data_IF_190401890767
#
_entry.id   IF_190401890767
#
_cell.length_a   1.000
_cell.length_b   1.000
_cell.length_c   1.000
_cell.angle_alpha   90.00
_cell.angle_beta   90.00
_cell.angle_gamma   90.00
#
_symmetry.space_group_name_H-M   'P 1'
#
loop_
_entity.id
_entity.type
_entity.pdbx_description
1 polymer ?
#
# COMPACT_ATOMS: atom_id res chain seq x y z
N UNK A 1 52.64 -14.48 2.60
CA UNK A 1 52.57 -15.86 2.13
C UNK A 1 52.20 -16.13 0.74
N UNK A 2 53.09 -16.55 -0.07
CA UNK A 2 53.32 -16.78 -1.08
C UNK A 2 52.41 -17.94 -1.37
N UNK A 3 51.14 -17.18 -2.22
CA UNK A 3 50.15 -18.57 -2.52
C UNK A 3 51.09 -19.47 -4.01
N UNK A 4 50.89 -20.71 -4.20
CA UNK A 4 50.86 -21.66 -5.12
C UNK A 4 51.02 -21.36 -6.54
N UNK A 5 51.19 -21.63 -7.44
CA UNK A 5 51.03 -21.45 -8.99
C UNK A 5 49.55 -21.53 -9.46
N UNK A 6 49.26 -22.70 -9.17
CA UNK A 6 47.94 -23.23 -9.13
C UNK A 6 46.93 -22.74 -8.23
N UNK A 7 47.37 -22.18 -6.96
CA UNK A 7 46.30 -21.48 -6.18
C UNK A 7 46.08 -20.72 -6.91
N UNK A 8 46.90 -19.45 -7.23
CA UNK A 8 46.93 -18.71 -8.03
C UNK A 8 45.54 -18.33 -9.14
N UNK A 9 46.15 -19.23 -9.55
CA UNK A 9 44.45 -19.71 -11.28
C UNK A 9 43.42 -19.63 -10.62
N UNK A 10 43.16 -20.61 -8.95
CA UNK A 10 41.97 -20.67 -9.02
C UNK A 10 41.38 -19.43 -8.38
N UNK A 11 42.18 -18.96 -7.44
CA UNK A 11 41.53 -17.26 -6.90
C UNK A 11 41.39 -16.26 -7.97
N UNK A 12 42.21 -16.35 -9.35
CA UNK A 12 41.64 -15.33 -10.30
C UNK A 12 40.50 -15.35 -11.20
N UNK A 13 40.67 -16.74 -11.50
CA UNK A 13 39.09 -17.52 -11.86
C UNK A 13 37.82 -17.18 -10.85
N UNK A 14 38.11 -17.41 -9.54
CA UNK A 14 37.03 -17.02 -8.40
C UNK A 14 36.62 -15.73 -8.83
N UNK A 15 37.74 -14.57 -9.10
CA UNK A 15 37.44 -13.37 -8.79
C UNK A 15 36.60 -12.90 -9.65
N UNK A 16 37.07 -13.38 -11.63
CA UNK A 16 36.33 -12.85 -12.34
C UNK A 16 35.04 -13.51 -12.19
N UNK A 17 35.05 -14.79 -12.15
CA UNK A 17 33.28 -15.19 -12.06
C UNK A 17 32.19 -14.49 -11.31
N UNK A 18 32.67 -14.43 -9.85
CA UNK A 18 32.24 -13.46 -9.00
C UNK A 18 32.17 -12.16 -9.35
N UNK A 19 32.79 -11.20 -9.68
CA UNK A 19 32.98 -10.17 -10.82
C UNK A 19 31.86 -9.94 -11.45
N UNK A 20 31.91 -10.91 -12.93
CA UNK A 20 30.96 -10.93 -13.47
C UNK A 20 29.79 -10.98 -12.94
N UNK A 21 29.37 -11.78 -11.81
CA UNK A 21 27.70 -12.47 -11.42
C UNK A 21 27.60 -11.20 -10.93
N UNK A 22 28.52 -10.20 -10.41
CA UNK A 22 27.83 -9.25 -9.15
C UNK A 22 27.63 -7.82 -10.55
N UNK A 23 28.17 -7.93 -11.51
CA UNK A 23 27.73 -7.09 -12.99
C UNK A 23 26.74 -7.33 -13.74
N UNK A 24 26.15 -8.77 -13.57
CA UNK A 24 25.16 -9.35 -14.17
C UNK A 24 23.76 -9.24 -13.26
N UNK A 25 24.07 -9.35 -11.31
CA UNK A 25 22.83 -8.59 -10.49
C UNK A 25 22.59 -7.21 -10.75
N UNK A 26 24.07 -6.44 -10.92
CA UNK A 26 23.60 -5.12 -11.36
C UNK A 26 22.71 -4.57 -12.54
N UNK A 27 22.74 -5.22 -13.35
CA UNK A 27 22.06 -4.74 -14.62
C UNK A 27 20.41 -5.72 -14.64
N UNK A 28 20.39 -6.86 -13.52
CA UNK A 28 19.64 -7.23 -13.69
C UNK A 28 18.23 -6.55 -12.35
N UNK A 29 18.63 -5.93 -11.63
CA UNK A 29 17.89 -5.38 -10.55
C UNK A 29 17.45 -4.14 -11.02
N UNK A 30 17.59 -3.13 -11.37
CA UNK A 30 16.84 -1.94 -11.85
C UNK A 30 16.44 -2.44 -13.13
N UNK A 31 16.78 -3.13 -14.04
CA UNK A 31 15.59 -3.47 -15.00
C UNK A 31 14.56 -4.81 -15.00
N UNK A 32 14.90 -5.82 -13.97
CA UNK A 32 13.60 -6.67 -13.74
C UNK A 32 13.36 -6.59 -12.51
N UNK A 33 14.06 -6.46 -11.17
CA UNK A 33 13.59 -6.73 -9.66
C UNK A 33 12.84 -5.65 -9.34
N UNK A 34 13.24 -4.29 -9.63
CA UNK A 34 12.44 -2.98 -9.16
C UNK A 34 11.50 -2.79 -9.99
N UNK A 35 10.86 -3.98 -10.48
CA UNK A 35 9.53 -4.11 -11.27
C UNK A 35 8.69 -4.23 -10.48
N UNK A 36 9.36 -5.70 -9.49
CA UNK A 36 8.63 -6.61 -9.05
C UNK A 36 8.82 -6.62 -7.39
N UNK A 37 9.14 -5.31 -7.06
CA UNK A 37 10.17 -5.37 -5.73
C UNK A 37 9.28 -3.89 -5.28
N UNK A 38 9.01 -2.60 -6.24
CA UNK A 38 8.19 -1.80 -5.51
C UNK A 38 6.74 -2.04 -5.21
N UNK A 39 6.28 -2.52 -4.59
CA UNK A 39 4.68 -2.52 -4.00
C UNK A 39 4.83 -2.23 -2.78
N UNK A 40 3.47 -1.75 -2.38
CA UNK A 40 3.22 -1.28 -1.01
C UNK A 40 3.02 -2.39 0.15
N UNK A 41 3.92 -1.93 0.86
CA UNK A 41 4.41 -2.95 2.21
C UNK A 41 3.26 -3.55 2.88
N UNK A 42 3.26 -4.77 3.57
CA UNK A 42 2.17 -5.49 3.81
C UNK A 42 1.74 -5.03 5.18
N UNK A 43 2.71 -4.72 6.25
CA UNK A 43 2.53 -4.05 7.33
C UNK A 43 2.27 -2.57 7.30
N UNK A 44 1.48 -2.03 6.15
CA UNK A 44 0.99 -1.03 6.17
C UNK A 44 -0.06 -0.28 7.65
N UNK A 45 0.37 0.82 8.37
CA UNK A 45 -0.78 1.18 9.76
C UNK A 45 -0.45 2.99 9.47
N UNK A 46 -1.77 3.22 9.28
CA UNK A 46 -1.47 4.62 8.44
C UNK A 46 -3.18 5.39 9.22
N UNK A 47 -2.64 6.09 10.05
CA UNK A 47 -3.28 7.33 10.45
C UNK A 47 -3.84 8.54 10.09
N UNK A 48 -4.39 8.85 9.33
CA UNK A 48 -5.06 10.66 9.13
C UNK A 48 -6.14 10.95 9.56
N UNK A 49 -5.86 12.59 10.07
CA UNK A 49 -6.86 12.95 10.89
C UNK A 49 -7.15 14.44 9.92
N UNK A 50 -8.36 14.66 9.50
CA UNK A 50 -8.53 15.95 9.33
C UNK A 50 -9.46 16.73 9.79
N UNK A 51 -9.37 17.75 10.13
CA UNK A 51 -10.09 19.48 11.12
C UNK A 51 -11.01 19.85 10.01
N UNK A 52 -12.17 20.50 10.61
CA UNK A 52 -12.47 21.47 9.96
C UNK A 52 -12.05 22.67 9.62
N UNK A 53 -11.71 23.11 8.40
CA UNK A 53 -10.91 24.43 7.83
C UNK A 53 -11.67 25.85 8.61
N UNK A 54 -10.80 26.41 9.17
CA UNK A 54 -10.96 27.68 10.12
C UNK A 54 -11.50 28.67 9.09
N UNK A 55 -12.30 29.36 9.43
CA UNK A 55 -13.07 30.26 8.45
C UNK A 55 -14.33 29.58 7.18
N UNK A 56 -13.93 28.51 7.29
CA UNK A 56 -15.24 28.10 6.52
C UNK A 56 -16.60 27.29 7.27
N UNK A 57 -17.36 27.30 6.59
CA UNK A 57 -18.54 26.71 6.73
C UNK A 57 -18.76 25.89 7.46
N UNK A 58 -19.01 25.26 8.56
CA UNK A 58 -19.00 24.26 9.48
C UNK A 58 -20.77 23.61 9.63
N UNK A 59 -21.50 23.27 9.12
CA UNK A 59 -22.89 23.18 9.34
C UNK A 59 -23.38 21.98 9.82
N UNK A 60 -24.00 21.59 11.37
CA UNK A 60 -24.23 20.03 11.72
C UNK A 60 -25.68 20.00 11.81
N UNK A 61 -26.58 18.91 11.09
CA UNK A 61 -28.11 18.79 11.84
C UNK A 61 -27.83 18.34 13.29
N UNK A 62 -28.83 19.21 13.94
CA UNK A 62 -28.81 18.44 15.53
C UNK A 62 -30.29 17.32 15.25
N UNK A 63 -30.02 15.93 14.99
CA UNK A 63 -30.61 14.70 14.76
C UNK A 63 -31.79 15.11 15.95
N UNK A 64 -31.52 15.28 16.81
CA UNK A 64 -32.49 15.22 18.11
C UNK A 64 -33.78 16.41 17.62
N UNK A 65 -33.35 17.45 17.05
CA UNK A 65 -34.29 18.18 16.70
C UNK A 65 -35.74 17.30 15.62
N UNK A 66 -35.03 16.70 14.57
CA UNK A 66 -35.95 15.84 14.02
C UNK A 66 -37.56 15.19 14.78
N UNK A 67 -36.86 15.03 16.03
CA UNK A 67 -37.82 13.84 16.62
C UNK A 67 -38.43 14.47 17.61
N UNK A 68 -37.49 15.91 18.03
CA UNK A 68 -38.48 17.14 19.27
C UNK A 68 -40.23 16.91 19.13
N UNK A 69 -40.66 16.98 19.77
CA UNK A 69 -42.49 17.62 20.05
C UNK A 69 -42.35 18.37 18.87
N UNK A 70 -41.94 19.76 19.16
CA UNK A 70 -42.03 21.35 18.89
C UNK A 70 -40.99 21.61 17.67
N UNK A 71 -40.63 22.46 16.75
CA UNK A 71 -39.58 23.43 16.60
C UNK A 71 -39.45 22.67 15.01
N UNK A 72 -38.87 23.19 14.35
CA UNK A 72 -38.31 22.95 13.20
C UNK A 72 -36.75 22.26 13.21
N UNK A 73 -36.61 21.57 12.51
CA UNK A 73 -35.33 21.60 12.46
C UNK A 73 -33.82 22.47 12.73
N UNK A 74 -32.96 22.21 13.77
CA UNK A 74 -31.75 23.26 13.75
C UNK A 74 -30.92 22.41 13.24
N UNK A 75 -29.96 23.56 12.80
CA UNK A 75 -28.59 23.44 11.91
C UNK A 75 -27.37 24.50 12.99
N UNK A 76 -26.80 23.38 13.45
CA UNK A 76 -25.85 23.86 14.52
C UNK A 76 -24.89 24.55 13.46
N UNK A 77 -24.29 25.84 13.88
CA UNK A 77 -23.03 26.67 13.04
C UNK A 77 -21.56 26.68 14.02
N UNK A 78 -21.13 26.64 12.77
CA UNK A 78 -19.17 27.13 12.75
C UNK A 78 -19.15 25.65 13.86
N UNK A 79 -19.56 24.52 13.38
CA UNK A 79 -19.31 22.95 14.43
C UNK A 79 -17.66 22.50 14.32
N UNK A 80 -17.05 22.83 14.88
CA UNK A 80 -15.46 22.03 15.12
C UNK A 80 -15.70 20.53 14.83
N UNK A 81 -15.48 19.85 13.49
CA UNK A 81 -15.16 18.93 13.28
C UNK A 81 -13.47 18.14 13.19
N UNK A 82 -13.61 16.66 13.58
CA UNK A 82 -12.42 15.83 13.14
C UNK A 82 -12.79 14.66 12.41
N UNK A 83 -12.05 14.48 11.03
CA UNK A 83 -12.35 13.10 10.97
C UNK A 83 -10.59 12.23 10.71
N UNK A 84 -10.95 11.38 11.37
CA UNK A 84 -9.85 10.15 11.79
C UNK A 84 -10.19 9.25 10.77
N UNK A 85 -9.27 8.17 10.42
CA UNK A 85 -9.19 7.29 9.48
C UNK A 85 -8.22 6.56 9.76
N UNK A 86 -7.91 5.51 9.81
CA UNK A 86 -7.30 4.00 10.54
C UNK A 86 -7.29 3.28 9.34
N UNK A 87 -6.07 2.93 8.99
CA UNK A 87 -6.13 1.82 7.38
C UNK A 87 -5.18 0.94 8.08
N UNK A 88 -5.50 -0.35 8.00
CA UNK A 88 -4.77 -1.13 8.18
C UNK A 88 -4.65 -2.79 7.01
N UNK A 89 -3.48 -3.41 6.97
CA UNK A 89 -3.81 -4.15 6.13
C UNK A 89 -3.82 -5.98 6.49
N UNK A 90 -5.37 -6.87 6.14
CA UNK A 90 -6.18 -7.42 6.62
C UNK A 90 -5.69 -9.08 5.44
N UNK A 91 -6.09 -9.88 6.63
CA UNK A 91 -5.91 -10.78 5.19
C UNK A 91 -7.43 -11.26 4.86
N UNK A 92 -7.23 -11.80 3.33
CA UNK A 92 -6.50 -11.72 2.52
C UNK A 92 -5.30 -11.34 1.91
N UNK A 93 -4.01 -11.44 1.93
CA UNK A 93 -2.97 -10.89 1.81
C UNK A 93 -1.95 -11.04 1.36
N UNK A 94 -0.84 -10.85 0.18
CA UNK A 94 0.25 -11.43 -0.52
C UNK A 94 0.95 -10.86 -1.03
N UNK A 95 1.82 -11.54 -1.84
CA UNK A 95 2.96 -10.79 -2.81
C UNK A 95 2.54 -9.96 -3.74
N UNK A 96 1.26 -10.38 -4.14
CA UNK A 96 1.01 -8.66 -5.39
C UNK A 96 -0.28 -8.34 -4.93
N UNK A 97 -1.20 -8.87 -3.94
CA UNK A 97 -2.81 -8.39 -4.09
C UNK A 97 -2.70 -7.95 -1.89
N UNK A 98 -3.13 -7.03 -1.63
CA UNK A 98 -3.51 -6.98 -0.08
C UNK A 98 -5.24 -6.68 -0.31
N UNK A 99 -5.64 -6.54 1.53
CA UNK A 99 -6.98 -6.38 1.53
C UNK A 99 -6.48 -4.79 2.55
N UNK A 100 -6.95 -4.21 2.05
CA UNK A 100 -7.00 -2.68 2.96
C UNK A 100 -8.29 -2.45 3.98
N UNK A 101 -8.15 -2.42 5.17
CA UNK A 101 -9.41 -1.85 6.11
C UNK A 101 -9.04 -0.71 7.06
N UNK A 102 -9.77 0.14 6.26
CA UNK A 102 -10.12 1.59 6.69
C UNK A 102 -11.81 2.09 8.04
N UNK A 103 -11.34 1.80 8.69
CA UNK A 103 -11.96 2.28 9.65
C UNK A 103 -12.19 4.02 9.92
N UNK A 104 -13.34 4.67 9.30
CA UNK A 104 -13.10 6.15 8.92
C UNK A 104 -14.07 6.76 10.21
N UNK A 105 -14.33 7.56 11.63
CA UNK A 105 -14.92 8.31 11.91
C UNK A 105 -14.96 9.77 11.40
N UNK A 106 -16.29 10.45 11.81
CA UNK A 106 -16.57 11.79 11.79
C UNK A 106 -17.06 12.28 12.86
N UNK A 107 -16.66 13.31 13.60
CA UNK A 107 -17.06 13.75 15.01
C UNK A 107 -17.24 15.41 15.21
N UNK A 108 -18.10 15.48 15.57
CA UNK A 108 -18.11 17.05 16.27
C UNK A 108 -17.86 17.24 17.44
N UNK A 109 -16.77 17.98 18.06
CA UNK A 109 -15.76 18.05 19.05
C UNK A 109 -16.09 18.78 19.94
N UNK A 110 -17.28 19.52 19.69
CA UNK A 110 -17.81 20.70 20.98
C UNK A 110 -18.60 19.68 21.95
N UNK A 111 -19.03 18.38 21.72
CA UNK A 111 -20.01 17.22 22.11
C UNK A 111 -18.75 16.16 22.64
N UNK A 112 -19.32 15.91 24.15
CA UNK A 112 -18.80 14.25 24.95
C UNK A 112 -18.91 13.13 24.49
N UNK A 113 -17.88 12.36 24.46
CA UNK A 113 -18.33 11.13 24.10
C UNK A 113 -18.91 10.63 22.91
N UNK A 114 -19.73 9.67 22.95
CA UNK A 114 -20.55 9.53 21.39
C UNK A 114 -21.97 10.11 21.04
N UNK A 115 -21.91 11.09 21.43
CA UNK A 115 -23.07 12.37 21.81
C UNK A 115 -22.24 13.33 20.04
N UNK A 116 -20.42 13.21 20.24
CA UNK A 116 -20.57 13.47 19.14
C UNK A 116 -19.50 12.73 17.67
N UNK A 117 -20.14 11.79 17.77
CA UNK A 117 -20.44 10.69 16.08
C UNK A 117 -21.24 11.18 15.74
N UNK A 118 -20.67 11.56 14.51
CA UNK A 118 -21.88 11.78 13.10
C UNK A 118 -21.93 10.64 12.08
N UNK A 119 -20.69 9.79 11.98
CA UNK A 119 -20.61 8.81 11.41
C UNK A 119 -19.62 8.18 11.98
N UNK A 120 -19.59 6.49 11.53
CA UNK A 120 -18.83 5.58 11.75
C UNK A 120 -18.72 4.84 10.53
N UNK A 121 -17.75 4.54 9.59
CA UNK A 121 -17.81 3.54 8.42
C UNK A 121 -16.60 2.49 8.59
N UNK A 122 -16.51 1.27 8.71
CA UNK A 122 -15.16 0.42 8.10
C UNK A 122 -15.69 -0.25 6.43
N UNK A 123 -14.50 0.37 5.63
CA UNK A 123 -14.73 -0.30 4.48
C UNK A 123 -13.48 -1.15 4.35
N UNK A 124 -13.64 -2.08 3.78
CA UNK A 124 -12.68 -3.01 3.25
C UNK A 124 -12.15 -3.58 1.94
N UNK A 125 -11.35 -3.34 0.98
CA UNK A 125 -11.11 -3.45 -0.42
C UNK A 125 -9.85 -4.32 -0.37
N UNK A 126 -9.87 -5.38 -1.10
CA UNK A 126 -8.67 -6.01 -2.22
C UNK A 126 -8.61 -5.39 -3.29
N UNK A 127 -6.68 -4.63 -3.15
CA UNK A 127 -6.42 -4.30 -4.10
C UNK A 127 -5.21 -4.54 -4.52
N UNK A 128 -4.60 -4.19 -6.01
CA UNK A 128 -3.05 -4.97 -6.43
C UNK A 128 -2.27 -3.83 -5.30
N UNK A 129 -1.01 -4.56 -5.11
CA UNK A 129 0.06 -3.91 -4.09
C UNK A 129 0.61 -2.84 -5.41
N UNK A 130 1.03 -3.12 -6.64
CA UNK A 130 1.48 -1.84 -7.08
C UNK A 130 0.85 -1.06 -7.56
N UNK A 131 -0.16 -1.09 -8.31
CA UNK A 131 -1.04 -0.28 -8.70
C UNK A 131 -2.40 0.54 -7.77
N UNK A 132 -2.67 -0.07 -7.01
CA UNK A 132 -4.01 0.44 -6.06
C UNK A 132 -5.27 0.15 -6.66
N UNK A 133 -5.18 -0.51 -8.04
CA UNK A 133 -6.23 -0.59 -8.37
C UNK A 133 -6.95 -1.96 -7.41
N UNK A 134 -8.54 -1.47 -7.38
CA UNK A 134 -9.46 -3.17 -7.18
C UNK A 134 -9.22 -4.17 -7.71
N UNK A 135 -9.06 -5.52 -6.85
CA UNK A 135 -8.84 -7.02 -7.59
C UNK A 135 -10.11 -7.27 -8.43
N UNK A 136 -9.76 -7.84 -9.74
CA UNK A 136 -11.36 -8.22 -10.58
C UNK A 136 -11.87 -9.63 -9.67
N UNK A 137 -12.07 -9.17 -8.72
CA UNK A 137 -12.67 -10.31 -7.56
C UNK A 137 -14.77 -9.71 -7.37
N UNK A 138 -15.38 -10.47 -7.60
CA UNK A 138 -16.70 -10.05 -6.90
C UNK A 138 -17.45 -11.32 -5.99
N UNK A 139 -17.76 -9.99 -4.36
CA UNK A 139 -17.19 -8.85 -4.63
C UNK A 139 -15.77 -8.62 -3.90
N UNK A 140 -14.80 -7.41 -4.33
CA UNK A 140 -13.35 -7.44 -3.95
C UNK A 140 -13.27 -6.24 -2.56
N UNK A 141 -14.66 -6.36 -2.01
CA UNK A 141 -14.49 -5.51 -0.59
C UNK A 141 -15.88 -6.03 0.14
N UNK A 142 -16.11 -4.75 0.70
CA UNK A 142 -17.46 -4.37 1.31
C UNK A 142 -17.01 -3.07 2.45
N UNK A 143 -18.47 -2.90 2.62
CA UNK A 143 -18.62 -1.31 3.10
C UNK A 143 -19.37 -1.96 4.45
N UNK A 144 -19.15 -1.41 5.85
CA UNK A 144 -20.31 -1.67 7.34
C UNK A 144 -20.64 0.00 7.33
N UNK A 145 -21.67 0.27 8.36
CA UNK A 145 -21.91 1.77 8.58
C UNK A 145 -23.04 1.53 9.52
N UNK A 146 -23.26 0.21 9.72
CA UNK A 146 -23.88 -0.49 11.34
C UNK A 146 -23.48 -1.34 12.17
N UNK A 147 -23.82 -1.43 12.92
CA UNK A 147 -23.32 -2.80 13.63
C UNK A 147 -24.89 -3.55 14.36
N UNK A 148 -24.66 -4.87 14.56
CA UNK A 148 -25.75 -5.74 15.03
C UNK A 148 -25.61 -5.06 16.72
N UNK A 149 -26.65 -6.69 17.13
CA UNK A 149 -27.09 -6.34 18.79
C UNK A 149 -25.90 -6.57 19.64
N UNK A 150 -24.94 -7.01 19.52
CA UNK A 150 -23.63 -7.64 19.71
C UNK A 150 -22.57 -6.27 19.46
N UNK A 151 -22.87 -5.53 18.89
CA UNK A 151 -21.52 -4.79 18.03
C UNK A 151 -20.56 -4.64 17.49
N UNK A 152 -21.16 -5.91 16.75
CA UNK A 152 -20.67 -6.44 15.25
C UNK A 152 -20.70 -5.97 14.19
N UNK A 153 -19.48 -5.64 13.34
CA UNK A 153 -19.95 -4.74 12.34
C UNK A 153 -20.82 -5.57 10.71
N UNK A 154 -21.82 -4.66 10.61
CA UNK A 154 -22.74 -5.33 9.24
C UNK A 154 -22.57 -4.75 7.93
N UNK A 155 -21.39 -6.17 7.48
CA UNK A 155 -20.59 -5.71 6.26
C UNK A 155 -21.72 -5.82 4.59
N UNK A 156 -21.73 -4.75 4.61
CA UNK A 156 -22.40 -4.63 2.70
C UNK A 156 -21.68 -5.61 1.73
N UNK A 157 -21.61 -6.64 1.15
CA UNK A 157 -20.25 -6.94 0.08
C UNK A 157 -20.90 -5.72 -1.28
N UNK A 158 -19.34 -5.00 -1.68
CA UNK A 158 -19.39 -3.64 -2.34
C UNK A 158 -18.40 -3.90 -3.94
N UNK A 159 -18.70 -4.31 -4.51
CA UNK A 159 -17.51 -4.07 -6.03
C UNK A 159 -16.95 -2.70 -6.24
N UNK A 160 -15.51 -2.61 -5.71
CA UNK A 160 -14.86 -1.29 -6.13
C UNK A 160 -14.47 -1.39 -7.20
N UNK A 161 -14.22 0.12 -7.93
CA UNK A 161 -14.05 0.15 -9.24
C UNK A 161 -13.02 1.18 -9.81
N UNK A 162 -12.41 1.56 -8.38
CA UNK A 162 -11.76 2.66 -8.76
C UNK A 162 -10.71 3.07 -7.62
N UNK A 163 -9.65 3.79 -7.58
CA UNK A 163 -8.41 4.19 -6.41
C UNK A 163 -9.10 4.46 -5.51
N UNK A 164 -8.68 4.42 -4.22
CA UNK A 164 -9.22 4.83 -3.09
C UNK A 164 -8.35 5.42 -1.67
N UNK A 165 -7.33 4.48 -1.47
CA UNK A 165 -6.32 4.69 -0.31
C UNK A 165 -5.04 5.23 -0.79
N UNK A 166 -4.80 4.92 -2.00
CA UNK A 166 -3.54 5.14 -2.46
C UNK A 166 -3.61 5.54 -3.91
N UNK A 167 -2.05 6.15 -4.65
CA UNK A 167 -2.12 6.22 -6.02
C UNK A 167 -1.52 5.04 -6.01
N UNK A 168 -1.35 4.60 -7.78
CA UNK A 168 -0.13 3.94 -8.26
C UNK A 168 1.28 4.06 -7.79
N UNK A 169 2.07 3.18 -7.97
CA UNK A 169 3.57 3.17 -7.48
C UNK A 169 4.34 4.28 -8.78
N UNK A 170 4.71 5.53 -9.02
CA UNK A 170 4.92 6.07 -10.32
C UNK A 170 3.49 6.74 -11.29
N UNK A 171 2.97 7.65 -9.84
CA UNK A 171 1.91 8.25 -10.49
C UNK A 171 1.89 9.06 -11.49
N UNK A 172 1.43 8.92 -12.61
CA UNK A 172 1.20 9.88 -13.66
C UNK A 172 0.28 10.92 -13.61
N UNK A 173 0.49 12.26 -14.28
CA UNK A 173 0.12 13.42 -14.00
C UNK A 173 -1.36 12.97 -15.26
N UNK A 174 -2.30 11.82 -15.00
CA UNK A 174 -3.54 12.07 -15.78
C UNK A 174 -5.12 11.59 -14.62
N UNK A 175 -5.37 11.83 -15.33
CA UNK A 175 -7.25 11.41 -14.75
C UNK A 175 -7.20 9.55 -14.04
N UNK A 176 -7.53 9.16 -13.14
CA UNK A 176 -7.51 7.83 -12.12
C UNK A 176 -9.09 7.69 -12.17
N UNK A 177 -9.81 6.78 -12.16
CA UNK A 177 -11.13 5.99 -11.67
C UNK A 177 -10.72 6.26 -10.38
N UNK A 178 -11.17 7.19 -9.22
CA UNK A 178 -11.57 6.84 -7.93
C UNK A 178 -12.97 6.68 -7.26
N UNK A 179 -13.14 5.89 -6.33
CA UNK A 179 -14.21 5.28 -5.70
C UNK A 179 -14.63 6.04 -4.65
N UNK A 180 -15.71 6.83 -4.55
CA UNK A 180 -16.37 7.34 -3.54
C UNK A 180 -17.23 6.59 -2.29
N UNK A 181 -16.76 6.70 -1.39
CA UNK A 181 -17.70 5.68 -0.14
C UNK A 181 -19.35 5.92 0.09
N UNK A 182 -19.67 7.25 -0.11
CA UNK A 182 -20.46 7.66 0.27
C UNK A 182 -21.60 7.38 -1.41
N UNK A 183 -21.66 7.35 -2.04
CA UNK A 183 -21.90 7.29 -3.34
C UNK A 183 -21.93 5.95 -3.82
N UNK A 184 -21.55 4.69 -3.51
CA UNK A 184 -20.23 3.79 -3.74
C UNK A 184 -20.18 3.58 -5.25
N UNK A 185 -19.63 4.35 -5.79
CA UNK A 185 -19.43 4.46 -7.35
C UNK A 185 -18.01 4.94 -7.29
N UNK A 186 -17.79 4.68 -8.73
CA UNK A 186 -16.68 5.65 -8.86
C UNK A 186 -16.74 6.77 -9.89
N UNK A 187 -15.60 7.61 -9.55
CA UNK A 187 -15.79 9.03 -10.85
C UNK A 187 -14.46 9.21 -10.81
N UNK A 188 -13.85 9.58 -12.15
CA UNK A 188 -12.25 10.26 -12.33
C UNK A 188 -11.86 11.28 -11.41
N UNK A 189 -10.92 11.06 -10.69
CA UNK A 189 -10.05 11.98 -10.25
C UNK A 189 -9.24 12.56 -11.69
N UNK A 190 -9.24 13.98 -11.26
CA UNK A 190 -8.43 14.28 -12.43
C UNK A 190 -7.06 15.12 -11.91
N UNK A 191 -5.96 15.26 -12.76
CA UNK A 191 -4.75 15.96 -12.32
C UNK A 191 -4.92 17.35 -12.60
N UNK A 192 -4.40 18.31 -11.21
CA UNK A 192 -4.90 19.59 -11.76
C UNK A 192 -3.46 20.21 -11.94
N UNK A 193 -2.56 20.38 -11.03
CA UNK A 193 -1.57 20.91 -10.79
C UNK A 193 0.08 19.56 -10.55
N UNK A 194 1.29 20.32 -10.89
CA UNK A 194 2.51 20.00 -9.94
C UNK A 194 3.06 21.01 -9.14
N UNK A 195 2.99 20.54 -7.78
CA UNK A 195 3.54 21.93 -6.56
C UNK A 195 4.53 20.96 -5.84
N UNK A 196 4.44 21.60 -4.64
CA UNK A 196 5.16 21.19 -3.73
C UNK A 196 4.94 21.66 -2.35
N UNK A 197 4.48 20.13 -1.82
CA UNK A 197 4.60 20.67 -0.08
C UNK A 197 6.00 20.54 0.95
N UNK A 198 6.45 21.12 1.21
CA UNK A 198 7.70 21.33 2.50
C UNK A 198 8.63 20.70 1.53
N UNK A 199 8.62 21.56 0.51
CA UNK A 199 10.14 20.98 -0.65
C UNK A 199 9.81 19.26 -1.64
N UNK A 200 8.75 18.72 -1.09
CA UNK A 200 8.24 17.58 -1.33
C UNK A 200 7.72 17.47 -2.56
N UNK A 201 8.13 17.38 -3.75
CA UNK A 201 6.98 17.14 -4.91
C UNK A 201 6.29 16.21 -4.73
N UNK A 202 4.71 16.72 -5.15
CA UNK A 202 3.74 16.29 -5.27
C UNK A 202 2.51 16.80 -6.42
N UNK A 203 1.73 15.94 -6.71
CA UNK A 203 0.72 16.06 -7.94
C UNK A 203 -0.62 16.32 -7.02
N UNK A 204 -1.44 17.45 -7.44
CA UNK A 204 -2.23 17.74 -7.09
C UNK A 204 -3.70 16.75 -8.04
N UNK A 205 -4.46 16.44 -7.59
CA UNK A 205 -5.54 15.71 -8.09
C UNK A 205 -6.90 16.26 -7.57
N UNK A 206 -8.22 16.34 -8.23
CA UNK A 206 -9.51 16.38 -7.70
C UNK A 206 -10.08 15.97 -8.26
N UNK A 207 -11.40 15.39 -7.31
CA UNK A 207 -12.92 14.75 -7.81
C UNK A 207 -14.20 15.75 -7.11
N UNK A 208 -14.89 15.48 -8.32
CA UNK A 208 -16.45 16.41 -7.77
C UNK A 208 -17.04 15.40 -8.14
N UNK A 209 -17.93 14.97 -6.57
CA UNK A 209 -19.17 14.00 -6.96
C UNK A 209 -20.30 14.73 -6.91
N UNK A 210 -21.15 14.60 -7.90
CA UNK A 210 -22.68 15.26 -8.46
C UNK A 210 -23.43 15.22 -7.22
N UNK A 211 -24.64 15.78 -7.43
CA UNK A 211 -25.47 15.38 -6.59
C UNK A 211 -26.10 13.92 -6.29
N UNK A 212 -26.20 13.53 -5.85
CA UNK A 212 -26.33 11.66 -5.27
C UNK A 212 -27.62 11.61 -4.34
N UNK A 213 -28.12 10.99 -4.60
CA UNK A 213 -29.63 10.83 -4.30
C UNK A 213 -29.10 9.09 -2.77
N UNK A 214 -28.99 9.25 -1.83
CA UNK A 214 -28.20 7.70 -1.10
C UNK A 214 -30.01 6.70 -0.88
N UNK A 215 -30.93 7.75 -1.13
CA UNK A 215 -31.71 6.23 -0.64
C UNK A 215 -31.87 5.51 -2.16
N UNK A 216 -31.07 6.15 -3.50
CA UNK A 216 -30.78 5.01 -4.29
C UNK A 216 -29.91 4.07 -4.21
N UNK A 217 -28.75 4.31 -3.43
CA UNK A 217 -27.37 3.83 -2.88
C UNK A 217 -27.95 2.64 -1.71
N UNK A 218 -28.22 3.44 -0.81
CA UNK A 218 -28.73 2.28 0.18
C UNK A 218 -29.85 2.58 0.78
N UNK A 219 -30.97 1.82 0.94
CA UNK A 219 -32.25 2.24 1.51
C UNK A 219 -32.30 2.23 3.20
N UNK A 220 -31.28 3.07 3.61
CA UNK A 220 -31.24 3.16 4.87
C UNK A 220 -32.55 4.09 5.69
N UNK A 221 -32.79 4.33 6.61
CA UNK A 221 -33.86 5.25 6.81
C UNK A 221 -33.87 6.52 7.25
N UNK A 222 -32.45 6.61 7.58
CA UNK A 222 -31.67 8.48 7.60
C UNK A 222 -31.41 9.02 6.20
N UNK A 223 -32.07 7.85 4.74
CA UNK A 223 -31.70 8.06 3.95
C UNK A 223 -32.87 8.83 2.95
N UNK A 224 -34.29 8.36 3.93
CA UNK A 224 -35.47 9.12 3.35
C UNK A 224 -36.34 9.03 4.80
N UNK A 225 -36.72 10.23 5.00
CA UNK A 225 -37.74 10.71 5.85
C UNK A 225 -38.69 11.35 5.50
N UNK A 226 -39.91 11.09 6.53
CA UNK A 226 -41.59 11.64 6.41
C UNK A 226 -41.31 12.34 7.44
N UNK A 227 -41.90 13.57 7.74
CA UNK A 227 -41.90 14.31 9.05
C UNK A 227 -43.12 15.56 8.54
N UNK A 228 -43.53 16.00 9.93
CA UNK A 228 -44.76 17.20 9.03
C UNK A 228 -44.17 18.13 8.85
N UNK A 229 -44.75 18.86 7.89
CA UNK A 229 -44.46 19.91 7.09
C UNK A 229 -43.28 21.42 7.83
N UNK A 230 -43.64 21.54 8.90
CA UNK A 230 -42.98 22.54 10.42
C UNK A 230 -41.94 21.85 10.62
N UNK A 231 -41.62 20.73 10.39
CA UNK A 231 -39.96 20.32 10.97
C UNK A 231 -39.19 20.79 9.80
N UNK A 232 -39.89 20.59 8.52
CA UNK A 232 -38.72 20.89 7.23
C UNK A 232 -39.07 22.57 7.14
N UNK A 233 -39.40 23.34 8.15
CA UNK A 233 -39.76 24.89 8.33
C UNK A 233 -40.29 25.04 7.05
N UNK A 234 -41.27 24.34 6.13
CA UNK A 234 -42.37 24.69 5.49
C UNK A 234 -43.63 24.69 6.13
N UNK A 235 -44.77 25.29 5.64
CA UNK A 235 -45.72 25.63 5.90
C UNK A 235 -47.07 24.31 5.57
N UNK A 236 -47.48 24.44 6.82
CA UNK A 236 -48.54 23.35 7.10
C UNK A 236 -48.49 21.80 8.06
N UNK A 237 -49.14 21.22 8.03
CA UNK A 237 -49.49 19.94 9.43
C UNK A 237 -49.07 18.65 8.38
N UNK A 238 -49.36 18.72 7.05
CA UNK A 238 -49.29 17.22 6.39
C UNK A 238 -47.59 16.82 6.50
N UNK A 239 -47.43 15.59 6.81
CA UNK A 239 -46.15 14.65 6.55
C UNK A 239 -45.00 14.94 5.29
N UNK A 240 -44.50 15.87 5.11
CA UNK A 240 -43.57 16.12 3.26
C UNK A 240 -42.48 15.06 3.82
N UNK A 241 -42.39 13.96 3.14
CA UNK A 241 -40.98 13.15 2.39
C UNK A 241 -40.14 14.05 1.85
N UNK A 242 -38.93 13.82 2.33
CA UNK A 242 -37.34 14.36 2.56
C UNK A 242 -36.68 13.70 1.69
N UNK A 243 -35.62 13.20 0.82
CA UNK A 243 -34.64 12.29 0.72
C UNK A 243 -33.25 13.21 1.27
N UNK A 244 -32.49 12.35 1.29
CA UNK A 244 -30.97 12.58 1.74
C UNK A 244 -30.03 12.45 0.52
N UNK A 245 -29.34 13.90 0.10
CA UNK A 245 -28.49 13.74 -0.77
C UNK A 245 -26.96 13.76 -0.66
N UNK A 246 -26.32 13.49 -1.09
CA UNK A 246 -24.91 13.59 -1.23
C UNK A 246 -24.31 14.54 -2.37
N UNK A 247 -23.05 15.59 -1.90
CA UNK A 247 -22.03 15.82 -3.34
C UNK A 247 -20.74 16.11 -2.26
N UNK A 248 -19.32 16.34 -2.06
CA UNK A 248 -18.44 16.14 -2.22
C UNK A 248 -17.53 16.67 -3.58
N UNK A 249 -16.73 17.82 -2.63
CA UNK A 249 -15.04 18.25 -3.59
C UNK A 249 -14.38 17.71 -2.91
N UNK A 250 -13.23 16.43 -3.36
CA UNK A 250 -12.02 15.80 -2.68
C UNK A 250 -10.61 16.53 -3.51
N UNK A 251 -10.03 16.92 -2.79
CA UNK A 251 -8.49 17.17 -3.52
C UNK A 251 -7.60 16.67 -2.84
N UNK A 252 -6.34 15.92 -3.30
CA UNK A 252 -5.55 14.85 -2.60
C UNK A 252 -4.26 15.55 -3.61
N UNK A 253 -2.95 15.29 -2.38
CA UNK A 253 -2.11 15.85 -2.93
C UNK A 253 -1.18 14.81 -2.79
N UNK A 254 -0.44 14.23 -4.33
CA UNK A 254 0.34 12.53 -4.17
C UNK A 254 1.65 13.12 -4.50
N UNK A 255 2.56 12.42 -3.53
CA UNK A 255 3.62 12.05 -4.00
C UNK A 255 4.04 11.12 -4.92
N UNK A 256 4.45 11.42 -6.04
CA UNK A 256 4.20 10.74 -7.68
C UNK A 256 5.55 9.20 -7.48
N UNK A 257 6.39 9.36 -6.88
CA UNK A 257 7.24 7.96 -7.13
C UNK A 257 6.40 6.73 -6.29
N UNK A 258 5.83 6.63 -5.14
CA UNK A 258 5.20 6.19 -4.22
C UNK A 258 3.92 6.00 -4.12
N UNK A 259 3.33 6.78 -4.94
CA UNK A 259 1.67 6.89 -4.97
C UNK A 259 1.04 7.57 -3.69
N UNK A 260 1.62 7.95 -2.21
CA UNK A 260 1.81 8.15 -1.03
C UNK A 260 0.40 9.37 -1.49
N UNK A 261 -0.54 9.79 -0.58
CA UNK A 261 -1.52 10.61 -0.19
C UNK A 261 -0.95 11.95 0.77
N UNK A 262 -0.21 12.52 0.65
CA UNK A 262 0.33 13.30 1.32
C UNK A 262 -0.17 14.62 1.82
N UNK A 263 -1.40 15.56 1.42
CA UNK A 263 -2.55 15.90 2.11
C UNK A 263 -3.89 15.45 1.29
N UNK A 264 -4.90 15.82 2.01
CA UNK A 264 -6.43 15.68 1.73
C UNK A 264 -7.10 16.74 2.44
N UNK A 265 -8.47 16.77 1.22
CA UNK A 265 -9.26 18.01 1.72
C UNK A 265 -10.49 17.13 1.12
N UNK A 266 -11.48 17.78 1.95
CA UNK A 266 -12.77 17.24 1.37
C UNK A 266 -14.23 18.83 1.59
N UNK A 267 -14.58 18.66 0.42
CA UNK A 267 -15.69 19.79 1.00
C UNK A 267 -17.45 19.09 0.71
N UNK A 268 -17.73 18.35 1.58
CA UNK A 268 -18.76 17.55 1.99
C UNK A 268 -19.96 18.35 2.29
N UNK A 269 -21.18 17.87 1.75
CA UNK A 269 -22.23 18.46 1.67
C UNK A 269 -23.34 17.49 1.54
N UNK A 270 -23.95 17.22 2.96
CA UNK A 270 -25.35 16.09 3.03
C UNK A 270 -26.38 16.98 2.96
N UNK A 271 -27.64 16.81 2.57
CA UNK A 271 -28.66 17.64 2.77
C UNK A 271 -29.88 16.53 2.73
N UNK A 272 -31.11 17.37 3.13
CA UNK A 272 -32.19 16.07 3.15
C UNK A 272 -33.18 17.44 2.20
N UNK A 273 -33.73 17.07 1.21
CA UNK A 273 -34.66 17.95 -0.05
C UNK A 273 -35.91 16.81 -0.55
N UNK A 274 -36.59 17.78 -1.68
CA UNK A 274 -37.73 17.23 -1.96
C UNK A 274 -36.47 16.56 -3.52
N UNK A 275 -36.34 17.41 -4.05
CA UNK A 275 -34.91 17.20 -5.42
C UNK A 275 -34.16 17.92 -5.16
N UNK A 276 -33.17 16.75 -5.32
CA UNK A 276 -31.47 17.46 -5.44
C UNK A 276 -30.42 18.20 -5.97
N UNK A 277 -31.95 19.43 -7.15
CA UNK A 277 -31.22 20.43 -7.29
C UNK A 277 -31.44 21.79 -6.58
N UNK A 278 -32.38 21.36 -5.18
CA UNK A 278 -32.81 22.45 -4.21
C UNK A 278 -32.59 22.07 -3.17
N UNK A 279 -31.52 21.88 -2.11
CA UNK A 279 -31.00 21.48 -0.75
C UNK A 279 -32.09 22.51 0.31
N UNK A 280 -33.22 21.75 0.53
CA UNK A 280 -33.78 22.43 2.08
C UNK A 280 -33.29 22.46 3.12
N UNK A 281 -32.85 21.14 3.58
CA UNK A 281 -32.14 21.42 5.21
C UNK A 281 -30.83 20.84 4.95
N UNK A 282 -29.34 21.46 5.45
CA UNK A 282 -28.46 20.66 5.13
C UNK A 282 -27.89 19.68 6.55
N UNK A 283 -28.06 18.77 6.52
CA UNK A 283 -27.36 17.79 7.61
C UNK A 283 -25.87 17.99 8.12
N UNK A 284 -25.35 17.76 6.83
CA UNK A 284 -23.70 17.95 7.01
C UNK A 284 -23.19 18.88 6.32
N UNK A 285 -22.54 20.33 6.44
CA UNK A 285 -21.81 20.60 5.54
C UNK A 285 -20.62 21.37 5.65
N UNK A 286 -19.35 20.62 5.42
CA UNK A 286 -18.00 20.92 6.09
C UNK A 286 -17.02 20.87 5.06
N UNK A 287 -16.14 21.92 5.14
CA UNK A 287 -14.25 22.06 5.03
C UNK A 287 -13.42 20.94 5.52
N UNK A 288 -12.98 19.63 5.32
CA UNK A 288 -11.80 19.12 6.13
C UNK A 288 -11.07 19.00 5.13
N UNK A 289 -10.03 19.59 5.95
CA UNK A 289 -8.57 18.94 5.66
C UNK A 289 -7.59 18.72 6.51
N UNK A 290 -7.02 17.65 5.82
CA UNK A 290 -5.59 17.21 6.69
C UNK A 290 -4.82 18.08 7.72
N UNK A 291 -4.73 17.71 8.99
CA UNK A 291 -3.66 18.48 9.32
C UNK A 291 -2.25 18.62 9.55
N UNK A 292 -1.38 19.11 10.20
CA UNK A 292 0.01 19.56 9.62
C UNK A 292 0.76 18.07 10.47
N UNK A 293 0.13 17.31 11.15
CA UNK A 293 0.88 16.70 11.90
C UNK A 293 0.56 15.03 10.87
N UNK A 294 -0.80 15.60 10.87
CA UNK A 294 -1.13 14.12 9.05
C UNK A 294 0.18 14.30 8.18
N UNK A 295 0.06 15.41 7.80
CA UNK A 295 1.24 15.77 6.60
C UNK A 295 2.50 15.52 6.35
N UNK A 296 3.02 15.76 7.83
CA UNK A 296 4.18 15.34 8.12
C UNK A 296 4.86 13.96 8.18
N UNK A 297 3.71 13.48 9.30
CA UNK A 297 3.56 11.47 9.09
C UNK A 297 3.60 11.06 7.44
N UNK A 298 2.72 11.34 6.52
CA UNK A 298 2.33 11.35 5.62
C UNK A 298 3.72 11.36 4.37
N UNK A 299 4.17 12.74 5.12
CA UNK A 299 6.02 12.57 4.11
C UNK A 299 6.77 11.84 4.76
N UNK A 300 6.55 11.75 5.74
CA UNK A 300 7.73 10.67 6.52
C UNK A 300 7.99 9.22 5.76
N UNK A 301 6.50 9.01 5.65
CA UNK A 301 6.20 7.43 5.19
C UNK A 301 6.23 7.29 3.94
N UNK A 302 5.92 8.63 3.16
CA UNK A 302 6.88 8.90 1.42
C UNK A 302 8.27 8.68 1.27
N UNK A 303 8.89 9.50 1.74
CA UNK A 303 10.27 9.66 1.84
C UNK A 303 10.88 8.31 2.30
N UNK A 304 10.52 7.20 3.54
CA UNK A 304 11.04 6.23 4.02
C UNK A 304 10.97 4.75 2.49
N UNK A 305 9.62 5.02 1.83
CA UNK A 305 9.77 4.26 0.35
C UNK A 305 10.04 4.71 -0.77
N UNK A 306 10.46 6.22 -0.64
CA UNK A 306 11.55 6.52 -1.72
C UNK A 306 12.78 6.00 -1.15
N UNK A 307 13.49 6.64 0.14
CA UNK A 307 14.41 6.02 0.19
C UNK A 307 15.00 4.20 -0.25
N UNK A 308 13.65 3.66 0.28
CA UNK A 308 13.90 2.09 -0.07
C UNK A 308 13.80 1.69 -1.06
N UNK A 309 12.97 2.49 -2.55
CA UNK A 309 12.87 2.34 -3.53
C UNK A 309 14.50 2.76 -4.54
N UNK A 310 15.23 3.57 -4.09
CA UNK A 310 16.21 4.42 -4.09
C UNK A 310 17.67 3.06 -4.07
N UNK A 311 17.49 3.10 -2.32
CA UNK A 311 18.70 1.92 -1.93
C UNK A 311 18.41 0.55 -3.05
N UNK A 312 17.25 0.01 -3.27
CA UNK A 312 17.15 -1.41 -3.74
C UNK A 312 17.66 -0.77 -5.41
N UNK A 313 17.09 0.15 -6.25
CA UNK A 313 16.87 0.37 -7.46
C UNK A 313 18.02 0.79 -8.21
N UNK A 314 18.83 1.58 -7.39
CA UNK A 314 19.94 2.23 -7.38
C UNK A 314 21.16 2.43 -6.99
N UNK A 315 21.17 2.68 -6.04
CA UNK A 315 22.67 2.72 -4.70
C UNK A 315 23.13 0.94 -4.67
N UNK A 316 22.48 -0.19 -4.80
CA UNK A 316 22.78 -1.56 -4.29
C UNK A 316 23.37 -2.12 -5.71
N UNK A 317 22.07 -1.74 -7.03
CA UNK A 317 23.10 -1.97 -8.24
C UNK A 317 23.85 -1.20 -8.68
N UNK A 318 24.41 0.17 -8.18
CA UNK A 318 26.12 0.95 -8.35
C UNK A 318 27.28 0.15 -8.18
N UNK A 319 26.66 -0.22 -6.53
CA UNK A 319 27.63 -0.57 -5.51
C UNK A 319 27.94 -2.33 -6.15
N UNK A 320 27.23 -2.94 -6.44
CA UNK A 320 27.41 -4.87 -6.81
C UNK A 320 28.19 -4.23 -8.39
N UNK A 321 28.08 -3.24 -9.24
CA UNK A 321 28.28 -3.02 -10.34
C UNK A 321 30.12 -2.54 -10.16
N UNK A 322 30.44 -1.45 -9.29
CA UNK A 322 31.14 -1.16 -9.19
C UNK A 322 32.30 -2.52 -8.55
N UNK A 323 31.85 -2.91 -7.71
CA UNK A 323 32.80 -3.82 -6.82
C UNK A 323 33.09 -5.05 -7.82
N UNK A 324 32.48 -5.58 -8.50
CA UNK A 324 31.82 -6.64 -9.73
C UNK A 324 33.24 -5.58 -11.08
N UNK A 325 33.51 -4.58 -11.33
CA UNK A 325 34.15 -4.57 -12.48
C UNK A 325 35.15 -4.16 -11.53
N UNK A 326 35.79 -4.26 -10.02
CA UNK A 326 37.10 -4.21 -9.29
C UNK A 326 37.34 -5.41 -9.05
N UNK A 327 36.60 -6.44 -8.72
CA UNK A 327 36.95 -8.14 -8.75
C UNK A 327 37.12 -8.68 -10.12
N UNK A 328 36.41 -8.10 -11.23
CA UNK A 328 36.95 -8.66 -12.93
C UNK A 328 38.49 -8.49 -12.65
N UNK A 329 38.18 -6.60 -12.53
CA UNK A 329 40.42 -6.25 -13.20
C UNK A 329 41.01 -7.09 -12.81
N UNK A 330 40.70 -7.12 -11.08
CA UNK A 330 42.75 -7.40 -10.04
C UNK A 330 41.62 -8.96 -10.68
N UNK A 331 41.09 -10.25 -10.61
CA UNK A 331 41.25 -11.11 -10.99
C UNK A 331 42.01 -12.04 -12.74
N UNK A 332 41.66 -10.70 -13.51
CA UNK A 332 42.26 -9.99 -14.79
C UNK A 332 43.93 -10.21 -14.50
N UNK A 333 44.26 -9.02 -13.88
CA UNK A 333 45.53 -9.08 -13.54
C UNK A 333 46.32 -10.01 -12.96
N UNK A 334 45.60 -10.30 -11.45
CA UNK A 334 45.83 -11.96 -11.04
C UNK A 334 46.34 -12.99 -12.08
N UNK A 335 45.40 -13.56 -13.00
CA UNK A 335 45.42 -14.74 -14.43
C UNK A 335 46.75 -14.38 -14.93
N UNK A 336 46.58 -12.93 -15.75
CA UNK A 336 48.01 -12.74 -16.69
C UNK A 336 49.23 -12.32 -16.20
N UNK A 337 49.44 -12.45 -14.58
CA UNK A 337 51.04 -12.61 -13.58
C UNK A 337 51.47 -13.32 -13.33
N UNK A 338 50.65 -14.47 -13.55
CA UNK A 338 50.42 -16.26 -13.09
C UNK A 338 51.12 -16.79 -14.02
N UNK A 339 51.04 -16.54 -15.37
CA UNK A 339 51.26 -16.98 -16.45
C UNK A 339 52.77 -17.48 -17.01
N UNK A 340 53.47 -16.49 -16.57
CA UNK A 340 55.20 -17.00 -16.54
C UNK A 340 55.37 -17.89 -16.01
N UNK A 341 55.33 -19.42 -16.11
CA UNK A 341 56.29 -20.40 -15.90
C UNK A 341 56.33 -21.58 -16.80
N UNK A 342 57.51 -21.79 -17.35
CA UNK A 342 57.42 -21.99 -18.48
C UNK A 342 57.33 -23.72 -18.41
N UNK A 343 56.40 -24.55 -18.86
CA UNK A 343 56.20 -26.01 -18.99
C UNK A 343 57.15 -26.86 -18.90
N UNK A 344 57.48 -28.07 -18.08
CA UNK A 344 58.13 -28.94 -18.01
C UNK A 344 58.21 -29.54 -18.89
N UNK A 345 59.41 -29.84 -20.10
CA UNK A 345 58.80 -30.42 -20.88
C UNK A 345 58.81 -32.44 -20.32
N UNK A 346 57.76 -32.84 -21.53
CA UNK A 346 57.91 -34.27 -21.53
C UNK A 346 59.33 -34.67 -21.83
N UNK A 347 60.07 -36.25 -21.30
CA UNK A 347 60.82 -36.91 -22.18
C UNK A 347 59.93 -38.47 -22.29
N UNK A 348 59.96 -38.97 -24.12
CA UNK A 348 59.62 -40.04 -24.27
C UNK A 348 60.92 -40.75 -24.64
N UNK A 349 60.53 -41.84 -23.97
CA UNK A 349 61.48 -43.32 -24.59
C UNK A 349 62.26 -43.67 -23.60
N UNK A 350 62.12 -45.57 -23.20
CA UNK A 350 61.50 -46.52 -24.16
C UNK A 350 62.14 -47.79 -23.94
N UNK A 351 61.62 -48.91 -23.44
CA UNK A 351 62.05 -50.14 -23.88
C UNK A 351 62.95 -50.93 -22.95
N UNK A 352 62.37 -52.07 -22.35
CA UNK A 352 62.82 -53.32 -21.85
C UNK A 352 62.87 -53.55 -20.62
N UNK A 353 61.75 -55.18 -20.43
CA UNK A 353 61.99 -56.05 -19.53
C UNK A 353 62.43 -57.82 -20.49
N UNK A 354 62.80 -58.73 -18.97
CA UNK A 354 63.30 -58.85 -18.19
C UNK A 354 64.38 -60.22 -18.35
N UNK A 355 64.44 -61.06 -17.33
CA UNK A 355 63.75 -61.95 -16.60
C UNK A 355 63.77 -62.35 -14.89
N UNK A 356 62.93 -63.43 -14.20
CA UNK A 356 63.12 -64.48 -13.49
C UNK A 356 63.15 -64.75 -12.26
N UNK A 357 62.56 -64.71 -11.39
CA UNK A 357 62.32 -65.90 -10.09
C UNK A 357 61.93 -65.42 -8.94
N UNK A 358 61.26 -66.18 -7.82
CA UNK A 358 60.14 -66.98 -7.48
C UNK A 358 59.48 -66.95 -6.50
N UNK A 359 58.71 -67.87 -6.14
CA UNK A 359 58.19 -68.17 -4.78
C UNK A 359 56.71 -68.10 -3.77
N UNK A 360 56.36 -67.96 -3.34
CA UNK A 360 54.69 -68.23 -3.08
C UNK A 360 54.89 -69.25 -1.63
N UNK A 361 53.66 -69.30 -0.64
CA UNK A 361 53.25 -68.35 0.04
C UNK A 361 53.11 -69.37 1.32
N UNK A 362 51.83 -69.58 2.51
CA UNK A 362 50.47 -68.58 2.72
C UNK A 362 50.23 -68.12 4.09
N UNK A 363 49.29 -67.59 4.00
CA UNK A 363 47.82 -67.89 5.33
C UNK A 363 47.97 -66.63 6.76
N UNK A 364 46.74 -65.92 6.41
CA UNK A 364 45.43 -66.11 6.13
C UNK A 364 44.16 -65.52 6.69
N UNK A 365 43.03 -65.67 6.51
CA UNK A 365 41.69 -64.85 7.46
C UNK A 365 41.14 -63.74 6.67
N UNK A 366 39.56 -64.40 6.62
CA UNK A 366 38.93 -63.07 6.29
C UNK A 366 37.65 -63.75 7.67
N UNK A 367 36.13 -63.06 7.30
CA UNK A 367 35.82 -61.62 6.93
C UNK A 367 34.74 -61.70 7.95
N UNK A 368 33.95 -60.48 7.57
CA UNK A 368 32.31 -59.67 7.72
C UNK A 368 32.81 -58.58 8.09
N UNK A 369 31.41 -57.32 8.53
CA UNK A 369 30.36 -57.48 7.19
C UNK A 369 30.01 -55.92 7.13
N UNK A 370 29.74 -55.50 6.11
CA UNK A 370 27.82 -55.53 5.55
C UNK A 370 27.39 -54.18 6.58
N UNK A 371 26.83 -53.01 5.11
CA UNK A 371 26.09 -52.61 5.31
C UNK A 371 25.70 -50.91 6.27
N UNK A 372 25.51 -50.29 5.14
CA UNK A 372 24.58 -49.04 4.99
C UNK A 372 24.53 -47.77 5.50
N UNK A 373 24.33 -46.74 4.70
CA UNK A 373 24.07 -45.51 5.44
C UNK A 373 22.74 -45.10 6.12
N UNK A 374 21.95 -44.15 6.77
CA UNK A 374 21.12 -43.32 6.03
C UNK A 374 22.22 -41.63 7.12
N UNK A 375 21.51 -41.04 6.25
CA UNK A 375 21.19 -39.00 6.43
C UNK A 375 20.57 -39.32 7.77
N UNK A 376 21.19 -38.06 8.61
CA UNK A 376 20.40 -37.53 9.66
C UNK A 376 19.49 -35.53 8.73
N UNK A 377 18.27 -36.11 9.41
CA UNK A 377 17.75 -34.93 9.07
C UNK A 377 17.86 -33.61 10.30
N UNK A 378 18.26 -32.28 9.84
CA UNK A 378 18.38 -31.37 11.17
C UNK A 378 16.81 -30.83 11.08
N UNK A 379 16.91 -31.05 12.36
CA UNK A 379 15.26 -30.73 13.07
C UNK A 379 15.51 -29.14 13.40
N UNK A 380 14.77 -28.48 12.70
CA UNK A 380 14.69 -26.61 13.49
C UNK A 380 12.99 -26.89 14.43
N UNK A 381 13.02 -27.01 15.55
CA UNK A 381 12.03 -26.67 16.56
C UNK A 381 11.91 -25.05 16.38
N UNK A 382 10.31 -24.44 16.12
CA UNK A 382 9.82 -23.43 16.45
C UNK A 382 9.82 -23.47 18.04
N UNK A 383 9.88 -21.92 18.46
CA UNK A 383 8.96 -21.06 19.41
C UNK A 383 9.34 -21.21 20.71
N UNK A 384 9.57 -20.01 21.25
CA UNK A 384 8.72 -19.21 22.29
C UNK A 384 9.18 -17.90 21.98
#
# INVERSE_FOLDING_TARGET
MALSAGTRRTVACLLVGLGALLIVMALMIPTYTVDKLAKTPLDLEITTIANSQQGSESLVLDSRSLTAPEGAAKVDSNVPLISQRFLTVEEPSNATEMTVQAGQTLRRIDKQGDTGLLTAVVDRVTIDRKTGMPVDKEPNGSIATTVNKEGESIADPVQHTGLQYRFPIGTEKKSYPYFDLNARKTFDINFVEETEINSMKVYHFQQTIPVTNLWDVVQAPTNRLSLPAAKWGLEGEEPVTMTRFYTNTRDLWVEPQTGTVIKGGEQLHLFYARSGDKPDVTALKSNIIFDENTIESQMAVAQDNIDRLSLYGRIMPIVLGVLGVILAIVGVILGVRGGNAPAPARPVRGGNLPPSGSAAPPRGGAPRGADDAPTEQINVKKNL
#
